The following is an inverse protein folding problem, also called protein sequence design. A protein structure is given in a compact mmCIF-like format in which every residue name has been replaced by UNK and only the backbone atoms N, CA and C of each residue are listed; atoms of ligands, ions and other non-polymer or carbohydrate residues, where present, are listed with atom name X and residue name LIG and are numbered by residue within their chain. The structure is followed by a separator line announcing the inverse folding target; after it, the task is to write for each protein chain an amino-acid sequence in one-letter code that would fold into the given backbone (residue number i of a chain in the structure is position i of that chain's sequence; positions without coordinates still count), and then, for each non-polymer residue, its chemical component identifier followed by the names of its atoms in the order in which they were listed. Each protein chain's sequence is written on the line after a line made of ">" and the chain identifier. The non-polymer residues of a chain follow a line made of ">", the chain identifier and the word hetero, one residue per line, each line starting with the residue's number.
data_IF_716093130250
#
_entry.id   IF_716093130250
#
_cell.length_a   1.000
_cell.length_b   1.000
_cell.length_c   1.000
_cell.angle_alpha   90.00
_cell.angle_beta   90.00
_cell.angle_gamma   90.00
#
_symmetry.space_group_name_H-M   'P 1'
#
loop_
_entity.id
_entity.type
_entity.pdbx_description
1 polymer ?
#
# COMPACT_ATOMS: atom_id res chain seq x y z
N UNK A 1 20.62 1.67 -25.85
CA UNK A 1 19.27 0.80 -25.83
C UNK A 1 18.38 1.22 -23.79
N UNK A 2 17.80 2.28 -23.61
CA UNK A 2 17.19 2.33 -22.61
C UNK A 2 15.83 2.69 -22.58
N UNK A 3 15.23 2.61 -21.95
CA UNK A 3 13.62 2.78 -21.22
C UNK A 3 13.03 1.05 -21.05
N UNK A 4 12.64 0.49 -20.31
CA UNK A 4 12.07 -0.22 -19.69
C UNK A 4 11.65 -0.45 -18.06
N UNK A 5 11.56 1.21 -17.47
CA UNK A 5 11.24 1.24 -16.11
C UNK A 5 10.41 2.05 -15.72
N UNK A 6 9.21 1.70 -16.41
CA UNK A 6 8.18 2.22 -15.83
C UNK A 6 6.81 1.79 -16.09
N UNK A 7 6.23 1.12 -14.57
CA UNK A 7 5.24 0.48 -14.36
C UNK A 7 4.38 0.85 -13.30
N UNK A 8 4.98 1.05 -12.29
CA UNK A 8 4.37 0.85 -10.60
C UNK A 8 3.60 1.97 -10.55
N UNK A 9 5.01 2.99 -10.17
CA UNK A 9 4.80 4.28 -9.91
C UNK A 9 3.62 5.38 -10.82
N UNK A 10 4.50 4.89 -11.76
CA UNK A 10 3.34 5.73 -12.98
C UNK A 10 1.86 5.47 -12.90
N UNK A 11 1.32 4.01 -12.64
CA UNK A 11 0.05 3.30 -13.07
C UNK A 11 -0.84 4.30 -11.47
N UNK A 12 0.04 3.89 -10.72
CA UNK A 12 -0.72 5.06 -9.37
C UNK A 12 -0.89 6.15 -9.28
N UNK A 13 0.40 6.96 -9.96
CA UNK A 13 0.40 7.90 -10.16
C UNK A 13 -0.57 8.52 -10.91
N UNK A 14 -0.77 8.02 -11.98
CA UNK A 14 -1.68 8.11 -13.51
C UNK A 14 -3.20 7.39 -13.16
N UNK A 15 -3.28 6.66 -12.01
CA UNK A 15 -4.72 6.74 -11.79
C UNK A 15 -4.69 7.85 -10.60
N UNK A 16 -4.38 8.38 -9.66
CA UNK A 16 -4.19 9.26 -8.88
C UNK A 16 -4.74 10.86 -9.86
N UNK A 17 -4.06 11.23 -11.01
CA UNK A 17 -4.06 11.98 -11.79
C UNK A 17 -5.02 12.54 -12.53
N UNK A 18 -5.79 10.87 -12.97
CA UNK A 18 -7.13 10.36 -13.91
C UNK A 18 -8.02 10.66 -12.55
N UNK A 19 -8.35 10.23 -11.39
CA UNK A 19 -9.18 10.34 -10.46
C UNK A 19 -9.29 12.05 -10.03
N UNK A 20 -8.24 12.56 -9.81
CA UNK A 20 -8.47 13.89 -9.60
C UNK A 20 -9.13 15.04 -11.14
N UNK A 21 -8.48 14.70 -11.88
CA UNK A 21 -8.81 15.40 -13.58
C UNK A 21 -10.97 14.90 -13.53
N UNK A 22 -10.91 13.30 -13.59
CA UNK A 22 -12.74 13.36 -13.22
C UNK A 22 -12.86 13.89 -12.68
N UNK A 23 -12.68 14.07 -10.84
CA UNK A 23 -13.54 15.03 -10.56
C UNK A 23 -13.44 16.46 -10.61
N UNK A 24 -12.42 17.02 -11.45
CA UNK A 24 -12.91 18.55 -11.88
C UNK A 24 -13.24 18.03 -12.99
N UNK A 25 -13.55 17.54 -13.81
CA UNK A 25 -13.80 17.60 -15.82
C UNK A 25 -15.10 16.19 -15.10
N UNK A 26 -16.16 16.94 -15.31
CA UNK A 26 -17.94 16.21 -15.78
C UNK A 26 -18.62 15.07 -15.16
N UNK A 27 -19.84 15.12 -14.93
CA UNK A 27 -20.89 13.80 -14.32
C UNK A 27 -20.97 12.74 -14.82
N UNK A 28 -21.82 12.49 -14.40
CA UNK A 28 -21.86 10.24 -13.93
C UNK A 28 -21.30 9.57 -14.96
N UNK A 29 -21.30 9.99 -16.12
CA UNK A 29 -20.82 8.71 -17.12
C UNK A 29 -19.76 9.07 -17.47
N UNK A 30 -18.70 10.57 -17.04
CA UNK A 30 -17.29 10.14 -17.23
C UNK A 30 -16.44 9.58 -16.02
N UNK A 31 -16.98 9.28 -15.35
CA UNK A 31 -16.31 8.88 -13.82
C UNK A 31 -16.06 6.80 -14.02
N UNK A 32 -17.29 6.13 -14.55
CA UNK A 32 -17.51 4.73 -15.02
C UNK A 32 -16.63 4.67 -15.81
N UNK A 33 -16.51 5.44 -17.22
CA UNK A 33 -15.01 5.00 -18.01
C UNK A 33 -13.08 5.10 -17.61
N UNK A 34 -13.44 5.98 -17.07
CA UNK A 34 -12.41 7.06 -16.25
C UNK A 34 -11.59 5.55 -15.22
N UNK A 35 -12.58 5.08 -14.59
CA UNK A 35 -12.51 3.94 -13.48
C UNK A 35 -12.04 2.56 -13.66
N UNK A 36 -13.12 2.42 -14.78
CA UNK A 36 -12.40 1.18 -16.15
C UNK A 36 -11.10 0.95 -16.84
N UNK A 37 -10.74 2.34 -16.60
CA UNK A 37 -9.16 2.78 -17.41
C UNK A 37 -8.04 2.70 -16.64
N UNK A 38 -8.63 3.28 -15.27
CA UNK A 38 -7.33 3.18 -14.31
C UNK A 38 -7.25 1.44 -13.63
N UNK A 39 -8.41 0.81 -13.62
CA UNK A 39 -8.71 -0.45 -13.43
C UNK A 39 -7.88 -1.22 -13.90
N UNK A 40 -7.75 -1.21 -15.46
CA UNK A 40 -7.59 -1.68 -16.69
C UNK A 40 -5.56 -1.50 -16.91
N UNK A 41 -5.28 -0.49 -16.39
CA UNK A 41 -3.43 0.30 -16.46
C UNK A 41 -3.11 -0.63 -14.96
N UNK A 42 -4.08 -0.78 -13.69
CA UNK A 42 -3.44 -1.34 -12.57
C UNK A 42 -3.04 -2.74 -12.89
N UNK A 43 -4.09 -3.50 -13.36
CA UNK A 43 -3.95 -4.93 -14.04
C UNK A 43 -2.64 -5.20 -14.63
N UNK A 44 -2.87 -4.62 -15.67
CA UNK A 44 -1.20 -4.49 -17.11
C UNK A 44 0.01 -4.05 -15.70
N UNK A 45 0.16 -3.54 -15.19
CA UNK A 45 1.25 -2.47 -14.23
C UNK A 45 1.49 -3.84 -13.46
N UNK A 46 0.63 -4.82 -12.73
CA UNK A 46 1.02 -5.38 -12.05
C UNK A 46 1.24 -6.89 -12.60
N UNK A 47 1.08 -7.01 -13.76
CA UNK A 47 0.94 -8.56 -14.25
C UNK A 47 2.56 -8.36 -15.16
N UNK A 48 3.02 -7.46 -15.63
CA UNK A 48 4.79 -7.21 -15.78
C UNK A 48 5.19 -7.09 -14.17
N UNK A 49 4.94 -6.69 -13.46
CA UNK A 49 5.45 -6.56 -11.97
C UNK A 49 5.43 -8.16 -12.05
N UNK A 50 4.62 -8.63 -12.19
CA UNK A 50 4.64 -10.58 -11.14
C UNK A 50 5.81 -10.70 -12.37
N UNK A 51 5.74 -10.85 -13.49
CA UNK A 51 6.55 -12.07 -14.77
C UNK A 51 8.07 -11.32 -13.95
N UNK A 52 8.47 -10.20 -13.78
CA UNK A 52 9.73 -9.29 -13.48
C UNK A 52 10.09 -10.03 -12.28
N UNK A 53 8.82 -9.59 -10.99
CA UNK A 53 9.46 -10.78 -9.68
C UNK A 53 9.66 -11.84 -9.49
N UNK A 54 8.34 -12.36 -10.42
CA UNK A 54 8.90 -13.91 -9.66
C UNK A 54 9.76 -14.52 -10.84
N UNK A 55 11.02 -14.09 -11.66
CA UNK A 55 12.31 -14.29 -12.32
C UNK A 55 12.97 -14.27 -10.97
N UNK A 56 12.87 -13.43 -10.19
CA UNK A 56 13.87 -12.83 -9.14
C UNK A 56 13.57 -13.51 -8.07
N UNK A 57 12.42 -14.00 -7.47
CA UNK A 57 12.28 -15.20 -5.91
C UNK A 57 12.84 -16.11 -5.70
N UNK A 58 13.42 -16.47 -6.70
CA UNK A 58 13.84 -18.05 -6.56
C UNK A 58 15.02 -17.82 -5.73
N UNK A 59 15.43 -18.20 -4.13
CA UNK A 59 15.90 -18.52 -3.30
C UNK A 59 16.50 -17.04 -1.59
N UNK A 60 15.22 -16.23 -2.00
CA UNK A 60 15.25 -15.30 -1.24
C UNK A 60 13.81 -15.50 -0.28
N UNK A 61 14.39 -16.19 1.21
CA UNK A 61 13.34 -16.50 2.46
C UNK A 61 13.14 -15.13 3.08
N UNK A 62 12.09 -14.81 2.94
CA UNK A 62 11.04 -13.83 3.47
C UNK A 62 11.26 -14.33 5.00
N UNK A 63 11.54 -13.41 5.44
CA UNK A 63 11.43 -13.60 7.49
C UNK A 63 10.45 -12.78 7.99
N UNK A 64 9.07 -13.73 8.23
CA UNK A 64 7.80 -13.18 8.15
C UNK A 64 8.18 -12.17 9.21
N UNK A 65 8.33 -13.34 10.51
CA UNK A 65 8.28 -11.92 11.71
C UNK A 65 9.22 -11.20 11.84
N UNK A 66 10.37 -11.35 11.45
CA UNK A 66 11.15 -9.60 11.07
C UNK A 66 10.60 -8.92 10.67
N UNK A 67 9.89 -9.16 9.41
CA UNK A 67 9.15 -8.30 8.56
C UNK A 67 7.44 -7.68 9.63
N UNK A 68 6.85 -8.56 9.74
CA UNK A 68 5.69 -8.43 10.85
C UNK A 68 6.32 -7.47 12.14
N UNK A 69 7.34 -7.83 12.60
CA UNK A 69 7.83 -6.95 13.90
C UNK A 69 8.33 -5.57 13.34
N UNK A 70 8.80 -5.60 12.02
CA UNK A 70 8.92 -4.04 11.66
C UNK A 70 7.69 -3.37 11.35
N UNK A 71 7.08 -4.02 10.70
CA UNK A 71 5.24 -3.23 10.50
C UNK A 71 5.16 -2.60 12.11
N UNK A 72 5.11 -3.17 12.84
CA UNK A 72 4.65 -2.69 14.19
C UNK A 72 5.39 -1.87 15.07
N UNK A 73 7.03 -1.85 14.89
CA UNK A 73 7.76 -0.74 15.72
C UNK A 73 7.16 0.32 14.18
N UNK A 74 6.97 0.16 12.94
CA UNK A 74 6.31 1.61 12.18
C UNK A 74 5.29 2.21 12.35
N UNK A 75 4.61 1.54 12.89
CA UNK A 75 3.23 1.99 13.44
C UNK A 75 3.30 2.57 14.39
N UNK A 76 4.18 2.21 15.51
CA UNK A 76 4.54 2.79 16.79
C UNK A 76 5.42 4.20 16.62
N UNK A 77 5.73 4.39 15.26
CA UNK A 77 7.22 5.17 15.19
C UNK A 77 6.48 6.60 15.15
N UNK A 78 5.20 6.71 13.80
CA UNK A 78 4.46 7.94 13.65
C UNK A 78 3.96 8.52 14.36
N UNK A 79 3.30 9.93 14.41
CA UNK A 79 2.11 10.95 15.40
C UNK A 79 1.58 10.55 14.35
N UNK A 80 1.36 10.47 13.08
CA UNK A 80 0.01 9.76 12.33
C UNK A 80 -0.47 8.69 12.64
N UNK A 81 0.24 8.07 13.40
CA UNK A 81 -0.13 6.56 13.33
C UNK A 81 -0.48 6.11 15.26
N UNK A 82 -0.18 7.03 15.98
CA UNK A 82 -0.22 7.04 17.20
C UNK A 82 -1.68 5.98 17.96
N UNK A 83 -2.40 6.31 17.24
CA UNK A 83 -4.28 6.19 17.55
C UNK A 83 -4.01 4.87 17.18
N UNK A 84 -3.66 4.31 15.87
CA UNK A 84 -3.33 3.50 15.03
C UNK A 84 -2.85 1.78 16.27
N UNK A 85 -1.40 2.40 16.77
CA UNK A 85 -0.64 1.39 17.20
C UNK A 85 -1.48 0.96 18.68
N UNK A 86 -2.20 2.29 19.08
CA UNK A 86 -3.23 2.21 20.59
C UNK A 86 -4.21 1.01 19.51
N UNK A 87 -4.89 1.27 19.18
CA UNK A 87 -5.97 0.31 19.20
C UNK A 87 -5.70 -1.14 18.53
N UNK A 88 -4.53 -0.76 17.77
CA UNK A 88 -4.05 -2.30 17.56
C UNK A 88 -3.37 -3.44 18.50
N UNK A 89 -3.01 -2.49 19.30
CA UNK A 89 -2.60 -3.31 20.82
C UNK A 89 -3.72 -4.25 21.33
N UNK A 90 -4.68 -2.79 21.80
CA UNK A 90 -5.71 -2.94 22.96
C UNK A 90 -6.85 -3.81 22.26
N UNK A 91 -7.14 -4.02 20.98
CA UNK A 91 -7.88 -4.71 20.31
C UNK A 91 -6.93 -6.23 19.76
N UNK A 92 -6.00 -6.33 20.07
CA UNK A 92 -5.18 -7.69 19.64
C UNK A 92 -5.07 -7.50 17.99
N UNK A 93 -5.43 -6.74 17.80
CA UNK A 93 -4.67 -7.23 16.06
C UNK A 93 -3.82 -7.40 15.52
N UNK A 94 -3.90 -8.47 14.63
CA UNK A 94 -2.78 -9.37 14.11
C UNK A 94 -2.26 -9.09 12.96
N UNK A 95 -1.33 -9.51 12.12
CA UNK A 95 -0.59 -8.99 10.76
C UNK A 95 -0.62 -10.47 10.41
N UNK A 96 -1.08 -10.97 9.20
CA UNK A 96 -1.11 -12.52 8.70
C UNK A 96 -0.03 -11.95 6.93
N UNK A 97 1.08 -13.02 6.82
CA UNK A 97 1.42 -12.85 5.28
C UNK A 97 0.11 -14.06 4.64
N UNK A 98 0.11 -14.00 3.65
CA UNK A 98 -0.54 -15.06 3.08
C UNK A 98 -0.47 -14.85 1.30
N UNK A 99 -0.75 -15.68 0.57
CA UNK A 99 -0.53 -16.11 -1.00
C UNK A 99 -1.61 -15.13 -1.30
N UNK A 100 -1.74 -14.63 -2.80
CA UNK A 100 -2.85 -14.42 -3.61
C UNK A 100 -4.22 -15.24 -3.63
N UNK A 101 -3.69 -16.56 -3.53
CA UNK A 101 -4.66 -18.11 -3.59
C UNK A 101 -5.48 -17.66 -2.33
N UNK A 102 -5.41 -17.00 -1.77
CA UNK A 102 -5.87 -16.96 -0.27
C UNK A 102 -7.52 -16.95 -0.75
N UNK A 103 -8.65 -17.72 0.41
CA UNK A 103 -10.06 -17.29 -0.15
C UNK A 103 -10.41 -15.89 0.81
N UNK A 104 -9.81 -15.38 1.70
CA UNK A 104 -10.03 -13.96 2.06
C UNK A 104 -10.02 -12.73 1.17
N UNK A 105 -9.25 -12.76 0.08
CA UNK A 105 -9.18 -12.02 -0.72
C UNK A 105 -9.75 -12.28 -2.20
N UNK A 106 -11.17 -11.26 -2.18
CA UNK A 106 -12.42 -11.57 -3.07
C UNK A 106 -12.50 -10.81 -3.92
N UNK A 107 -11.31 -9.96 -4.08
CA UNK A 107 -10.56 -9.02 -5.32
C UNK A 107 -9.17 -9.62 -5.29
N UNK A 108 -9.09 -9.79 -6.64
CA UNK A 108 -7.70 -10.45 -7.01
C UNK A 108 -6.75 -9.78 -6.99
N UNK A 109 -6.74 -8.38 -6.60
CA UNK A 109 -6.22 -6.99 -6.73
C UNK A 109 -5.74 -6.38 -5.13
N UNK A 110 -7.11 -6.75 -4.44
CA UNK A 110 -6.64 -6.62 -2.84
C UNK A 110 -4.96 -6.58 -2.52
N UNK A 111 -4.50 -5.54 -1.63
CA UNK A 111 -2.85 -5.90 -1.42
C UNK A 111 -2.68 -5.98 0.27
N UNK A 112 -3.89 -5.45 0.92
CA UNK A 112 -4.43 -6.05 1.98
C UNK A 112 -5.78 -5.68 2.62
N UNK A 113 -6.08 -6.63 3.87
CA UNK A 113 -7.46 -6.61 4.13
C UNK A 113 -7.58 -6.42 5.78
N UNK A 114 -8.26 -6.27 6.53
CA UNK A 114 -8.86 -6.04 7.70
C UNK A 114 -10.08 -7.14 7.69
N UNK A 115 -9.57 -8.08 8.45
CA UNK A 115 -10.78 -9.21 8.78
C UNK A 115 -11.61 -9.35 10.26
N UNK A 116 -12.62 -8.30 9.71
CA UNK A 116 -13.35 -7.83 11.21
C UNK A 116 -13.75 -8.63 12.28
N UNK A 117 -13.95 -9.77 12.17
CA UNK A 117 -14.27 -11.45 12.97
C UNK A 117 -12.92 -12.16 13.20
N UNK A 118 -11.89 -11.83 12.69
CA UNK A 118 -10.57 -12.28 13.57
C UNK A 118 -9.44 -11.38 14.03
N UNK A 119 -9.80 -10.06 13.94
CA UNK A 119 -8.68 -9.09 13.95
C UNK A 119 -7.40 -8.92 13.55
N UNK A 120 -7.39 -9.21 12.27
CA UNK A 120 -6.43 -10.08 11.49
C UNK A 120 -6.54 -8.91 10.28
N UNK A 121 -4.92 -8.22 9.74
CA UNK A 121 -4.90 -7.47 8.81
C UNK A 121 -4.27 -8.95 7.65
N UNK A 122 -4.44 -9.02 7.07
CA UNK A 122 -3.90 -10.03 6.05
C UNK A 122 -3.45 -9.30 4.65
N UNK A 123 -1.97 -9.64 4.32
CA UNK A 123 -1.19 -8.78 3.65
C UNK A 123 -0.01 -10.09 2.62
N UNK A 124 -0.56 -8.89 1.36
CA UNK A 124 -0.73 -10.29 -0.36
C UNK A 124 0.64 -10.26 -0.15
N UNK A 125 1.86 -11.79 0.25
CA UNK A 125 2.88 -11.53 0.24
C UNK A 125 4.04 -12.34 -0.97
N UNK A 126 3.19 -12.34 -2.38
CA UNK A 126 3.72 -12.66 -3.54
C UNK A 126 4.82 -11.73 -4.03
N UNK A 127 4.50 -10.37 -4.04
CA UNK A 127 5.94 -9.58 -4.52
C UNK A 127 7.07 -9.34 -3.24
N UNK A 128 6.68 -9.40 -2.09
CA UNK A 128 7.44 -8.69 -1.00
C UNK A 128 8.68 -9.55 -0.75
N UNK A 129 9.16 -10.86 -1.22
CA UNK A 129 10.19 -12.09 -1.05
C UNK A 129 11.26 -11.23 -2.33
N UNK A 130 10.64 -10.80 -3.50
CA UNK A 130 11.26 -10.38 -4.80
C UNK A 130 12.10 -8.82 -4.28
N UNK A 131 10.83 -7.95 -3.74
CA UNK A 131 11.39 -6.84 -3.25
C UNK A 131 12.59 -6.73 -2.26
N UNK A 132 12.44 -7.50 -0.86
CA UNK A 132 13.37 -8.01 0.23
C UNK A 132 14.79 -7.77 -0.66
N UNK A 133 15.05 -9.06 -1.73
CA UNK A 133 15.67 -9.61 -2.81
C UNK A 133 16.50 -8.21 -3.28
N UNK A 134 15.59 -7.52 -4.25
CA UNK A 134 16.48 -6.45 -4.99
C UNK A 134 17.14 -5.29 -4.00
N UNK A 135 16.60 -5.09 -2.49
CA UNK A 135 17.09 -4.23 -1.83
C UNK A 135 18.62 -4.66 -1.34
N UNK A 136 18.54 -6.17 -0.96
CA UNK A 136 19.84 -6.88 -0.63
C UNK A 136 20.62 -6.43 -1.62
N UNK A 137 20.42 -7.09 -2.89
CA UNK A 137 21.14 -7.07 -4.27
C UNK A 137 21.46 -5.34 -4.58
N UNK A 138 20.62 -4.85 -3.96
CA UNK A 138 21.32 -2.61 -3.55
C UNK A 138 22.31 -2.81 -3.02
N UNK A 139 22.62 -3.81 -1.96
CA UNK A 139 23.64 -3.65 -0.97
C UNK A 139 22.99 -3.50 0.36
N UNK A 140 21.51 -3.25 0.67
CA UNK A 140 21.07 -2.98 2.02
C UNK A 140 21.33 -4.30 2.74
N UNK A 141 21.67 -4.31 4.07
CA UNK A 141 21.81 -5.60 5.35
C UNK A 141 19.97 -5.84 5.23
N UNK A 142 19.89 -7.36 5.54
CA UNK A 142 18.48 -7.51 5.46
C UNK A 142 17.64 -7.33 6.43
N UNK A 143 17.96 -6.86 7.81
CA UNK A 143 16.88 -6.77 8.68
C UNK A 143 16.48 -4.73 8.06
N UNK A 144 17.71 -4.16 7.33
CA UNK A 144 17.29 -2.71 7.03
C UNK A 144 16.53 -2.92 5.26
N UNK A 145 16.34 -4.17 4.97
CA UNK A 145 15.29 -4.04 3.44
C UNK A 145 14.04 -4.46 3.95
N UNK A 146 13.70 -5.15 5.27
CA UNK A 146 12.82 -5.81 5.79
C UNK A 146 12.01 -4.21 6.19
N UNK A 147 13.25 -3.53 7.04
CA UNK A 147 12.72 -2.15 7.72
C UNK A 147 11.64 -1.29 6.49
N UNK A 148 12.76 -1.20 5.20
CA UNK A 148 12.07 -0.51 4.09
C UNK A 148 11.33 -0.86 3.82
N UNK A 149 11.18 -1.99 3.74
CA UNK A 149 9.22 -2.98 3.52
C UNK A 149 8.10 -2.56 4.07
N UNK A 150 8.47 -2.74 5.56
CA UNK A 150 7.77 -2.18 6.72
C UNK A 150 7.50 -0.80 6.19
N UNK A 151 8.10 -0.05 6.08
CA UNK A 151 7.52 1.62 5.98
C UNK A 151 6.74 1.82 4.61
N UNK A 152 7.35 1.58 3.53
CA UNK A 152 6.48 1.33 2.23
C UNK A 152 4.92 0.50 2.31
N UNK A 153 4.86 -0.64 3.66
CA UNK A 153 3.52 -0.96 3.35
C UNK A 153 2.63 -0.60 4.88
N UNK A 154 2.88 0.76 5.73
CA UNK A 154 2.83 1.13 6.47
C UNK A 154 1.55 2.20 6.46
N UNK A 155 1.66 2.96 5.03
CA UNK A 155 0.39 3.69 4.70
C UNK A 155 -1.14 2.51 4.18
N UNK A 156 -0.91 1.58 3.76
CA UNK A 156 -1.70 0.55 3.61
C UNK A 156 -2.26 -0.16 4.80
N UNK A 157 -1.26 -0.64 5.59
CA UNK A 157 -1.70 -0.85 7.37
C UNK A 157 -2.75 0.31 7.98
N UNK A 158 -2.12 1.16 7.71
CA UNK A 158 -2.65 2.23 8.79
C UNK A 158 -4.35 2.23 8.79
N UNK A 159 -4.61 2.03 6.77
CA UNK A 159 -5.89 2.16 6.19
C UNK A 159 -6.66 1.27 7.12
N UNK A 160 -6.29 -0.35 6.91
CA UNK A 160 -6.88 -1.14 7.42
C UNK A 160 -7.05 -1.37 8.74
N UNK A 161 -6.27 -0.65 9.70
CA UNK A 161 -6.31 -0.56 11.00
C UNK A 161 -8.09 0.68 10.90
N UNK A 162 -7.87 1.68 10.31
CA UNK A 162 -8.67 2.42 10.20
C UNK A 162 -10.26 1.51 10.13
N UNK A 163 -10.33 0.82 9.24
CA UNK A 163 -11.42 0.10 9.21
C UNK A 163 -12.04 -0.05 10.54
N UNK A 164 -11.50 -0.80 11.15
CA UNK A 164 -11.15 -1.17 12.58
C UNK A 164 -11.83 -0.59 13.44
N UNK A 165 -10.95 0.98 13.35
CA UNK A 165 -11.63 1.91 14.36
C UNK A 165 -12.58 2.26 14.06
N UNK A 166 -12.95 2.62 12.68
CA UNK A 166 -14.42 3.13 12.39
C UNK A 166 -15.48 2.37 12.77
N UNK A 167 -15.13 0.84 12.58
CA UNK A 167 -16.54 0.13 13.14
C UNK A 167 -16.21 0.19 14.58
N UNK A 168 -15.77 -0.21 15.29
CA UNK A 168 -15.60 0.15 16.76
C UNK A 168 -16.20 1.27 17.35
N UNK A 169 -15.84 2.66 17.05
CA UNK A 169 -16.78 3.44 16.67
C UNK A 169 -17.81 4.16 16.50
N UNK A 170 -18.42 2.99 15.83
CA UNK A 170 -20.14 2.99 15.03
C UNK A 170 -20.40 2.16 16.01
N UNK A 171 -20.03 0.99 16.50
CA UNK A 171 -20.78 0.08 17.56
C UNK A 171 -21.28 0.87 18.74
N UNK A 172 -20.07 1.64 19.21
CA UNK A 172 -20.17 2.22 20.26
C UNK A 172 -20.88 3.50 20.45
N UNK A 173 -21.21 4.34 19.58
CA UNK A 173 -22.21 5.40 19.48
C UNK A 173 -23.73 5.01 18.87
N UNK A 174 -23.50 3.71 18.12
CA UNK A 174 -24.86 3.93 17.68
C UNK A 174 -25.35 2.80 17.95
N UNK A 175 -24.98 1.68 18.48
CA UNK A 175 -25.23 0.35 18.95
C UNK A 175 -25.42 -0.78 17.61
N UNK A 176 -24.76 -0.39 16.24
CA UNK A 176 -24.75 -1.56 15.17
C UNK A 176 -23.51 -1.29 14.56
N UNK A 177 -23.28 -2.11 14.48
CA UNK A 177 -21.90 -2.49 13.58
C UNK A 177 -22.29 -1.70 11.92
N UNK A 178 -20.96 -0.69 11.81
CA UNK A 178 -21.87 -0.18 10.64
C UNK A 178 -20.83 -1.00 9.16
N UNK A 179 -21.78 -1.20 8.36
CA UNK A 179 -21.28 -2.04 6.98
C UNK A 179 -19.59 -1.64 6.54
N UNK A 180 -18.70 -2.59 6.63
CA UNK A 180 -17.28 -2.10 5.47
C UNK A 180 -17.25 -1.57 4.34
N UNK A 181 -16.73 -0.72 4.21
CA UNK A 181 -16.37 -0.73 2.79
C UNK A 181 -17.62 0.49 2.35
N UNK A 182 -18.41 0.91 3.00
CA UNK A 182 -19.67 1.91 1.91
C UNK A 182 -18.22 3.27 1.74
N UNK A 183 -18.54 4.32 1.03
CA UNK A 183 -17.54 5.26 0.43
C UNK A 183 -17.13 6.71 1.44
N UNK A 184 -18.21 6.48 2.63
CA UNK A 184 -17.64 6.87 3.49
C UNK A 184 -16.68 6.64 4.52
N UNK A 185 -16.70 5.57 4.76
CA UNK A 185 -15.78 4.84 5.49
C UNK A 185 -14.11 4.50 4.76
N UNK A 186 -14.34 4.18 3.46
CA UNK A 186 -13.21 4.31 2.31
C UNK A 186 -12.29 5.75 2.58
N UNK A 187 -13.46 6.47 2.10
CA UNK A 187 -12.74 8.15 2.20
C UNK A 187 -12.18 8.77 3.46
N UNK A 188 -12.37 8.22 4.78
CA UNK A 188 -11.84 7.83 6.30
C UNK A 188 -10.21 7.20 5.84
N UNK A 189 -10.54 6.20 5.44
CA UNK A 189 -9.29 5.21 5.61
C UNK A 189 -8.27 5.91 4.49
N UNK A 190 -8.93 6.64 3.58
CA UNK A 190 -7.62 7.08 2.33
C UNK A 190 -7.35 8.38 2.24
N UNK A 191 -7.96 9.08 3.15
CA UNK A 191 -7.65 10.06 4.00
C UNK A 191 -6.45 10.01 5.02
N UNK A 192 -6.57 8.58 5.96
CA UNK A 192 -5.45 8.63 6.95
C UNK A 192 -4.09 8.10 6.38
N UNK A 193 -4.15 6.83 4.87
CA UNK A 193 -3.25 6.40 4.36
C UNK A 193 -2.32 7.59 4.08
N UNK A 194 -3.39 8.59 3.53
CA UNK A 194 -2.94 10.08 2.37
C UNK A 194 -1.68 10.50 3.80
N UNK A 195 -2.40 10.79 5.22
CA UNK A 195 -1.92 11.43 5.94
C UNK A 195 -0.50 10.61 6.63
N UNK A 196 -0.33 9.12 6.50
CA UNK A 196 0.78 8.54 7.01
C UNK A 196 1.82 8.52 6.03
N UNK A 197 1.28 8.57 4.79
CA UNK A 197 2.28 8.49 3.53
C UNK A 197 3.34 10.29 3.81
N UNK A 198 2.24 11.40 4.06
CA UNK A 198 2.96 12.83 4.29
C UNK A 198 3.85 12.30 4.96
N UNK A 199 3.44 12.00 6.55
CA UNK A 199 4.57 11.78 7.16
C UNK A 199 5.83 10.80 7.10
N UNK A 200 5.58 9.88 6.30
CA UNK A 200 6.79 9.21 6.15
C UNK A 200 7.69 9.61 4.82
N UNK A 201 7.32 10.50 4.22
CA UNK A 201 7.56 11.30 3.47
C UNK A 201 8.53 12.31 3.69
N UNK A 202 7.96 13.31 5.04
CA UNK A 202 8.83 14.23 5.77
C UNK A 202 9.86 13.56 6.15
N UNK A 203 9.65 12.47 6.87
CA UNK A 203 10.74 12.10 8.12
C UNK A 203 11.94 11.15 7.22
N UNK A 204 11.39 11.04 5.98
CA UNK A 204 12.60 9.81 5.52
C UNK A 204 12.54 10.29 3.77
N UNK A 205 12.74 11.28 3.41
CA UNK A 205 12.90 11.67 2.08
C UNK A 205 13.81 10.78 1.38
N UNK A 206 14.58 10.06 1.64
CA UNK A 206 15.84 9.31 0.56
C UNK A 206 14.93 8.21 0.67
N UNK A 207 14.18 7.51 1.35
CA UNK A 207 13.19 6.09 1.04
C UNK A 207 12.49 6.20 -0.35
N UNK A 208 12.08 7.71 -0.69
CA UNK A 208 11.02 8.15 -1.96
C UNK A 208 12.16 8.24 -2.80
N UNK A 209 13.07 9.11 -2.85
CA UNK A 209 13.66 9.75 -4.11
C UNK A 209 14.65 8.90 -4.78
N UNK A 210 15.58 8.36 -3.44
CA UNK A 210 16.86 7.09 -4.02
C UNK A 210 16.09 5.86 -4.53
N UNK A 211 16.92 5.88 -6.03
CA UNK A 211 16.44 4.97 -7.21
C UNK A 211 17.09 2.97 -5.85
N UNK A 212 18.12 3.35 -5.36
CA UNK A 212 17.81 2.25 -4.03
C UNK A 212 16.43 1.52 -3.41
N UNK A 213 16.14 2.52 -2.95
CA UNK A 213 14.53 2.56 -2.13
C UNK A 213 13.42 2.50 -3.32
N UNK A 214 13.60 3.33 -4.37
CA UNK A 214 12.25 3.42 -5.59
C UNK A 214 11.84 2.09 -5.58
N UNK A 215 10.47 1.43 -5.68
CA UNK A 215 9.85 0.52 -5.84
C UNK A 215 9.62 0.22 -7.58
N UNK A 216 10.29 1.38 -8.12
CA UNK A 216 9.72 1.12 -10.02
C UNK A 216 11.21 2.39 -10.65
N UNK A 217 12.20 1.92 -9.94
CA UNK A 217 13.71 2.34 -10.98
C UNK A 217 13.40 3.62 -11.44
N UNK A 218 13.46 5.24 -10.91
CA UNK A 218 13.55 5.79 -11.39
C UNK A 218 12.22 6.39 -11.99
N UNK A 219 10.81 6.28 -12.21
CA UNK A 219 9.99 6.50 -12.15
C UNK A 219 9.18 7.53 -11.70
N UNK A 220 9.73 8.25 -10.51
CA UNK A 220 9.18 9.43 -10.08
C UNK A 220 9.46 10.29 -10.67
N UNK A 221 11.21 10.76 -11.09
CA UNK A 221 11.50 11.84 -11.61
C UNK A 221 11.21 12.51 -12.68
N UNK A 222 10.45 11.12 -13.78
CA UNK A 222 10.24 11.63 -14.88
C UNK A 222 8.25 12.27 -14.84
N UNK A 223 8.11 12.62 -13.77
CA UNK A 223 6.80 12.65 -13.33
C UNK A 223 6.50 14.23 -13.01
N UNK A 224 7.48 14.55 -12.71
CA UNK A 224 7.54 16.19 -11.80
C UNK A 224 8.25 17.05 -13.40
N UNK A 225 8.76 16.16 -14.18
CA UNK A 225 9.30 17.01 -15.40
C UNK A 225 7.91 16.97 -16.31
N UNK A 226 6.88 16.05 -16.78
CA UNK A 226 6.14 15.96 -17.24
C UNK A 226 4.74 16.70 -17.15
N UNK A 227 4.73 17.29 -15.51
CA UNK A 227 3.82 18.38 -14.59
C UNK A 227 4.14 19.41 -14.91
N UNK A 228 5.61 19.60 -14.93
CA UNK A 228 5.74 21.35 -14.60
C UNK A 228 5.91 21.44 -16.54
N UNK A 229 5.89 20.57 -17.55
CA UNK A 229 5.72 20.72 -19.15
C UNK A 229 4.27 21.12 -19.48
N UNK A 230 3.25 20.80 -18.45
CA UNK A 230 1.72 21.02 -19.05
C UNK A 230 0.99 21.66 -18.58
#
# INVERSE_FOLDING_TARGET
>A
MMSRGRSLTHALAAAFAVLAACVEASGETGLESALSQASALSRHARQESAALWNGAARGARLDEKLLIEMCVRALQDLDATRDHAQFFAQEGVRIQLVRSSNPKFLLPDALMMYDRNSNTIYIQNNDLPGFIKELQGKGLPERESHQVVAWKLLPMISHEICHGMNKKKMVALYGFAYNGSSIEDETICWATQARTLGELQSRNPPLWKDDRFSLAGGAFEAADEALLEA
#
